data_IF_207540835860
#
_entry.id   IF_207540835860
#
_cell.length_a   1.000
_cell.length_b   1.000
_cell.length_c   1.000
_cell.angle_alpha   90.00
_cell.angle_beta   90.00
_cell.angle_gamma   90.00
#
_symmetry.space_group_name_H-M   'P 1'
#
loop_
_entity.id
_entity.type
_entity.pdbx_description
1 polymer ?
#
# COMPACT_ATOMS: atom_id res chain seq x y z
N UNK A 1 11.03 22.42 -65.46
CA UNK A 1 10.53 21.20 -65.07
C UNK A 1 11.49 21.72 -63.96
N UNK A 2 10.97 22.28 -63.15
CA UNK A 2 11.86 22.47 -61.67
C UNK A 2 11.07 22.50 -60.27
N UNK A 3 9.43 22.83 -60.59
CA UNK A 3 8.74 23.29 -59.51
C UNK A 3 7.85 21.99 -58.91
N UNK A 4 8.30 20.95 -59.12
CA UNK A 4 7.83 19.19 -59.01
C UNK A 4 8.78 19.03 -58.00
N UNK A 5 10.16 19.49 -58.11
CA UNK A 5 10.93 18.39 -56.91
C UNK A 5 11.14 19.00 -55.60
N UNK A 6 10.30 20.77 -55.11
CA UNK A 6 10.52 21.02 -54.08
C UNK A 6 9.18 20.64 -53.66
N UNK A 7 7.90 20.30 -54.12
CA UNK A 7 6.96 19.78 -53.37
C UNK A 7 6.71 18.26 -52.67
N UNK A 8 7.81 17.65 -53.13
CA UNK A 8 8.08 16.09 -52.66
C UNK A 8 9.32 16.45 -50.95
N UNK A 9 10.11 17.26 -50.87
CA UNK A 9 10.96 17.75 -50.27
C UNK A 9 9.94 17.95 -48.73
N UNK A 10 9.22 18.97 -49.29
CA UNK A 10 8.58 19.23 -47.52
C UNK A 10 7.53 18.30 -47.17
N UNK A 11 7.10 17.34 -47.69
CA UNK A 11 6.47 16.57 -47.15
C UNK A 11 6.78 15.35 -46.73
N UNK A 12 8.13 15.10 -46.95
CA UNK A 12 9.04 13.88 -46.28
C UNK A 12 9.40 14.49 -44.54
N UNK A 13 9.34 15.72 -44.35
CA UNK A 13 9.93 16.50 -43.29
C UNK A 13 8.30 16.56 -42.11
N UNK A 14 7.64 16.31 -42.70
CA UNK A 14 5.99 16.73 -41.83
C UNK A 14 5.50 15.38 -41.49
N UNK A 15 5.84 14.41 -42.19
CA UNK A 15 5.62 13.03 -41.77
C UNK A 15 6.43 12.36 -40.90
N UNK A 16 7.70 12.18 -40.67
CA UNK A 16 8.89 11.91 -39.49
C UNK A 16 8.63 12.97 -38.29
N UNK A 17 8.37 13.98 -38.39
CA UNK A 17 7.64 14.62 -37.08
C UNK A 17 6.69 14.17 -36.62
N UNK A 18 5.82 13.79 -37.34
CA UNK A 18 4.66 13.39 -36.65
C UNK A 18 4.47 12.09 -35.81
N UNK A 19 5.41 10.94 -36.42
CA UNK A 19 5.41 9.67 -36.14
C UNK A 19 6.62 9.51 -34.76
N UNK A 20 7.44 10.58 -34.84
CA UNK A 20 8.50 10.86 -33.42
C UNK A 20 7.64 11.00 -32.25
N UNK A 21 6.54 11.93 -32.39
CA UNK A 21 6.01 13.24 -31.39
C UNK A 21 4.43 11.68 -31.14
N UNK A 22 4.10 10.80 -31.86
CA UNK A 22 3.25 9.77 -31.54
C UNK A 22 3.83 9.11 -30.79
N UNK A 23 5.07 8.59 -31.04
CA UNK A 23 5.66 7.55 -30.81
C UNK A 23 6.64 8.25 -28.77
N UNK A 24 6.59 9.28 -29.08
CA UNK A 24 6.95 10.26 -27.79
C UNK A 24 5.49 9.97 -26.67
N UNK A 25 4.72 10.08 -27.43
CA UNK A 25 3.28 10.03 -26.51
C UNK A 25 2.41 8.62 -25.80
N UNK A 26 3.10 7.46 -26.84
CA UNK A 26 2.93 6.46 -26.41
C UNK A 26 3.84 5.92 -25.34
N UNK A 27 5.15 6.13 -25.85
CA UNK A 27 6.35 5.99 -24.20
C UNK A 27 5.77 6.64 -23.55
N UNK A 28 5.49 7.98 -23.04
CA UNK A 28 4.99 8.86 -21.77
C UNK A 28 4.00 7.68 -21.30
N UNK A 29 2.82 7.68 -22.30
CA UNK A 29 1.92 6.87 -21.69
C UNK A 29 1.77 5.26 -20.91
N UNK A 30 3.25 4.30 -21.57
CA UNK A 30 3.34 3.53 -21.07
C UNK A 30 3.76 3.90 -20.02
N UNK A 31 4.89 4.35 -19.30
CA UNK A 31 5.69 5.10 -18.24
C UNK A 31 4.21 5.43 -17.53
N UNK A 32 3.82 5.92 -17.35
CA UNK A 32 2.70 6.39 -16.80
C UNK A 32 1.93 5.19 -16.36
N UNK A 33 1.74 4.66 -16.98
CA UNK A 33 0.57 3.40 -16.98
C UNK A 33 1.62 1.98 -15.19
N UNK A 34 2.60 1.97 -16.18
CA UNK A 34 3.83 1.44 -15.45
C UNK A 34 3.53 1.83 -14.08
N UNK A 35 3.77 3.30 -14.24
CA UNK A 35 3.71 4.15 -12.52
C UNK A 35 2.77 4.38 -12.07
N UNK A 36 1.54 3.85 -12.91
CA UNK A 36 0.43 3.58 -11.84
C UNK A 36 0.06 2.09 -11.27
N UNK A 37 0.29 1.39 -11.48
CA UNK A 37 0.73 -0.24 -11.26
C UNK A 37 1.58 -0.49 -10.30
N UNK A 38 2.60 0.17 -10.18
CA UNK A 38 3.19 0.91 -8.95
C UNK A 38 3.23 1.36 -7.86
N UNK A 39 2.21 2.65 -7.99
CA UNK A 39 1.50 2.87 -7.33
C UNK A 39 0.56 2.20 -6.15
N UNK A 40 -0.51 0.88 -7.41
CA UNK A 40 -1.34 0.40 -6.40
C UNK A 40 -0.69 -0.65 -5.59
N UNK A 41 0.38 -1.30 -6.27
CA UNK A 41 1.09 -2.25 -5.51
C UNK A 41 1.43 -1.94 -3.79
N UNK A 42 2.13 -0.65 -3.65
CA UNK A 42 2.33 0.35 -2.36
C UNK A 42 0.85 1.01 -1.81
N UNK A 43 -0.03 0.67 -2.44
CA UNK A 43 -1.58 1.33 -1.86
C UNK A 43 -1.53 2.65 -2.43
N UNK A 44 -0.81 3.70 -3.42
CA UNK A 44 -0.79 5.07 -3.23
C UNK A 44 -2.33 4.96 -4.19
N UNK A 45 -3.52 4.76 -3.71
CA UNK A 45 -4.37 4.89 -4.93
C UNK A 45 -4.69 6.40 -5.71
N UNK A 46 -4.47 7.53 -4.72
CA UNK A 46 -4.47 8.94 -5.26
C UNK A 46 -3.80 8.89 -6.39
N UNK A 47 -2.13 8.68 -6.62
CA UNK A 47 -1.19 8.68 -7.31
C UNK A 47 -1.41 7.46 -8.54
N UNK A 48 -1.81 6.22 -8.08
CA UNK A 48 -2.27 5.97 -8.96
C UNK A 48 -3.48 5.75 -9.87
N UNK A 49 -4.60 6.39 -9.75
CA UNK A 49 -5.66 7.38 -10.52
C UNK A 49 -5.07 8.16 -11.18
N UNK A 50 -4.75 9.13 -10.54
CA UNK A 50 -3.71 10.70 -11.57
C UNK A 50 -3.06 9.87 -12.86
N UNK A 51 -1.99 8.77 -12.38
CA UNK A 51 -1.23 7.88 -13.61
C UNK A 51 -2.42 7.59 -14.70
N UNK A 52 -3.59 6.66 -14.35
CA UNK A 52 -4.34 6.16 -15.42
C UNK A 52 -5.51 6.99 -15.83
N UNK A 53 -5.62 8.33 -15.29
CA UNK A 53 -6.13 9.31 -16.24
C UNK A 53 -5.43 10.07 -16.91
N UNK A 54 -3.92 10.52 -16.85
CA UNK A 54 -3.21 10.56 -17.67
C UNK A 54 -3.03 10.21 -18.87
N UNK A 55 -2.70 8.50 -18.59
CA UNK A 55 -3.13 7.49 -19.81
C UNK A 55 -4.16 7.84 -20.68
N UNK A 56 -5.29 7.78 -20.13
CA UNK A 56 -6.29 8.10 -20.79
C UNK A 56 -6.40 9.18 -21.10
N UNK A 57 -6.00 10.41 -21.01
CA UNK A 57 -5.82 11.61 -21.34
C UNK A 57 -5.08 11.32 -23.63
N UNK A 58 -3.74 10.42 -22.88
CA UNK A 58 -3.15 10.32 -24.45
C UNK A 58 -3.70 9.41 -25.02
N UNK A 59 -3.84 8.80 -24.68
CA UNK A 59 -5.02 7.19 -25.35
C UNK A 59 -6.32 7.16 -24.89
N UNK A 60 -7.12 7.83 -24.99
CA UNK A 60 -8.43 7.80 -25.05
C UNK A 60 -9.17 6.16 -25.12
N UNK A 61 -8.47 5.37 -25.80
CA UNK A 61 -9.20 4.11 -25.99
C UNK A 61 -8.51 3.20 -25.36
N UNK A 62 -7.39 3.70 -24.82
CA UNK A 62 -6.64 2.25 -23.58
C UNK A 62 -8.10 1.73 -22.86
N UNK A 63 -7.98 0.35 -23.22
CA UNK A 63 -8.69 -0.74 -22.16
C UNK A 63 -8.37 -1.07 -21.15
N UNK A 64 -6.95 -1.23 -21.12
CA UNK A 64 -6.22 -1.50 -19.52
C UNK A 64 -6.20 -0.22 -18.58
N UNK A 65 -6.22 1.19 -19.15
CA UNK A 65 -6.28 1.99 -18.50
C UNK A 65 -7.53 2.28 -17.36
N UNK A 66 -7.96 2.06 -18.37
CA UNK A 66 -10.13 2.06 -17.55
C UNK A 66 -10.02 0.67 -16.85
N UNK A 67 -9.94 -0.49 -17.13
CA UNK A 67 -10.20 -1.43 -16.20
C UNK A 67 -9.25 -0.90 -15.15
N UNK A 68 -7.92 -0.70 -14.53
CA UNK A 68 -7.06 -0.10 -13.40
C UNK A 68 -8.10 0.75 -13.23
N UNK A 69 -8.77 1.87 -13.71
CA UNK A 69 -9.45 2.33 -13.21
C UNK A 69 -10.79 2.49 -12.25
N UNK A 70 -11.33 0.95 -12.94
CA UNK A 70 -12.08 0.59 -11.93
C UNK A 70 -12.20 -0.62 -11.10
N UNK A 71 -11.09 -0.95 -11.33
CA UNK A 71 -10.40 -1.84 -10.29
C UNK A 71 -9.57 -1.07 -9.18
N UNK A 72 -9.36 0.06 -9.41
CA UNK A 72 -9.04 1.04 -8.67
C UNK A 72 -10.14 1.66 -7.58
N UNK A 73 -11.19 2.06 -7.50
CA UNK A 73 -11.94 2.34 -6.90
C UNK A 73 -13.12 1.71 -6.32
N UNK A 74 -12.88 -0.06 -6.88
CA UNK A 74 -13.79 -0.85 -5.92
C UNK A 74 -12.41 -1.61 -4.59
N UNK A 75 -11.10 -1.34 -4.98
CA UNK A 75 -10.01 -1.49 -4.12
C UNK A 75 -9.85 -0.48 -3.49
N UNK A 76 -10.42 0.20 -3.47
CA UNK A 76 -9.57 2.06 -2.29
C UNK A 76 -9.46 1.55 -0.30
N UNK A 77 -10.17 0.95 -0.28
CA UNK A 77 -9.95 0.49 1.15
C UNK A 77 -8.96 -0.50 1.31
N UNK A 78 -8.97 -1.34 0.02
CA UNK A 78 -7.24 -2.47 0.67
C UNK A 78 -6.65 -2.15 0.04
N UNK A 79 -6.42 -1.08 -0.66
CA UNK A 79 -5.00 -0.59 -1.32
C UNK A 79 -4.84 0.62 0.04
N UNK A 80 -5.71 0.87 0.70
CA UNK A 80 -5.86 1.99 2.00
C UNK A 80 -4.63 1.50 3.29
N UNK A 81 -5.37 0.03 3.26
CA UNK A 81 -5.34 -0.80 4.60
C UNK A 81 -3.80 -1.30 4.16
N UNK A 82 -3.26 -1.77 2.52
CA UNK A 82 -1.97 -1.62 2.39
C UNK A 82 -1.12 -0.59 2.03
N UNK A 83 -1.45 0.64 2.45
CA UNK A 83 -0.74 1.44 2.21
C UNK A 83 0.03 1.78 3.61
N UNK A 84 -1.39 1.42 4.11
CA UNK A 84 -0.79 1.34 6.08
C UNK A 84 0.04 0.66 6.76
N UNK A 85 0.15 -0.35 6.05
CA UNK A 85 1.48 -1.63 6.50
C UNK A 85 2.58 -1.93 5.79
N UNK A 86 2.38 -1.06 4.59
CA UNK A 86 3.74 -0.38 3.70
C UNK A 86 4.56 0.92 4.61
N UNK A 87 3.62 1.44 5.53
CA UNK A 87 4.18 2.98 6.27
C UNK A 87 5.09 2.13 7.31
N UNK A 88 4.01 1.21 8.05
CA UNK A 88 4.55 0.54 8.96
C UNK A 88 5.73 -0.49 9.07
N UNK A 89 6.02 -0.86 7.66
CA UNK A 89 7.16 -1.36 7.12
C UNK A 89 8.90 -0.44 7.06
N UNK A 90 8.01 1.14 6.84
CA UNK A 90 9.06 1.34 6.26
C UNK A 90 10.01 2.09 7.21
N UNK A 91 8.85 2.12 8.17
CA UNK A 91 9.56 2.86 9.55
C UNK A 91 10.40 1.97 10.86
N UNK A 92 12.03 2.51 10.15
CA UNK A 92 13.01 1.53 11.04
C UNK A 92 12.87 2.33 12.64
N UNK A 93 13.10 1.60 13.50
CA UNK A 93 13.40 2.00 14.81
C UNK A 93 14.50 1.08 15.37
N UNK A 94 15.44 1.91 15.97
CA UNK A 94 16.72 2.25 16.37
C UNK A 94 16.84 0.98 17.29
N UNK A 95 16.06 1.47 18.40
CA UNK A 95 15.97 0.64 19.19
C UNK A 95 14.65 0.39 20.23
N UNK A 96 14.22 -0.61 20.34
CA UNK A 96 13.00 -0.83 21.48
C UNK A 96 13.28 -2.18 22.90
N UNK A 97 12.82 -1.38 23.52
CA UNK A 97 12.95 -2.02 25.26
C UNK A 97 11.78 -2.39 25.61
N UNK A 98 10.97 -2.95 25.61
CA UNK A 98 9.78 -2.92 26.62
C UNK A 98 9.84 -4.38 27.83
N UNK A 99 9.92 -4.19 29.03
CA UNK A 99 9.69 -4.20 29.79
C UNK A 99 8.52 -4.61 30.60
N UNK A 100 8.16 -5.90 30.80
CA UNK A 100 6.79 -6.49 31.14
C UNK A 100 5.33 -5.30 30.75
N UNK A 101 5.44 -5.26 29.75
CA UNK A 101 4.09 -4.60 28.95
C UNK A 101 3.09 -5.43 29.05
N UNK A 102 1.78 -5.16 28.98
CA UNK A 102 0.90 -5.56 28.68
C UNK A 102 0.67 -5.21 27.00
N UNK A 103 -0.27 -5.93 26.08
CA UNK A 103 -0.55 -5.86 24.70
C UNK A 103 -0.89 -4.18 25.06
N UNK A 104 -1.75 -3.63 25.16
CA UNK A 104 -2.23 -2.04 25.27
C UNK A 104 -0.87 -1.25 25.15
N UNK A 105 -0.14 -1.56 26.51
CA UNK A 105 0.82 -0.47 26.74
C UNK A 105 1.64 -0.31 25.46
N UNK A 106 2.23 -1.58 25.22
CA UNK A 106 3.03 -2.23 24.03
C UNK A 106 3.06 -1.64 23.28
N UNK A 107 1.27 -1.39 22.66
CA UNK A 107 0.56 -0.49 21.36
C UNK A 107 0.93 0.69 20.92
N UNK A 108 0.10 1.44 22.80
CA UNK A 108 0.51 2.53 22.94
C UNK A 108 1.94 3.09 22.93
N UNK A 109 3.32 2.63 23.71
CA UNK A 109 4.31 3.15 23.00
C UNK A 109 4.72 3.17 21.75
N UNK A 110 4.33 1.84 20.87
CA UNK A 110 4.69 1.46 19.38
C UNK A 110 4.19 2.82 18.78
N UNK A 111 2.56 3.38 18.76
CA UNK A 111 2.28 4.70 18.25
C UNK A 111 3.49 5.72 18.75
N UNK A 112 3.76 5.87 19.72
CA UNK A 112 4.45 7.34 20.20
C UNK A 112 5.66 7.45 19.23
N UNK A 113 6.34 5.69 19.46
CA UNK A 113 7.78 5.93 18.52
C UNK A 113 7.59 5.87 17.41
N UNK A 114 6.39 5.47 16.67
CA UNK A 114 6.53 5.47 15.08
C UNK A 114 6.19 7.19 15.03
N UNK A 115 4.93 7.32 15.70
CA UNK A 115 4.94 9.12 15.45
C UNK A 115 6.17 10.14 15.18
N UNK A 116 7.03 9.74 17.02
CA UNK A 116 8.32 10.44 16.81
C UNK A 116 9.48 10.25 15.74
N UNK A 117 9.40 9.20 15.13
CA UNK A 117 10.42 8.84 14.41
C UNK A 117 10.11 9.13 12.78
N UNK A 118 8.53 9.43 12.84
CA UNK A 118 7.99 10.07 11.31
C UNK A 118 7.92 11.62 11.19
N UNK A 119 8.42 12.55 12.15
CA UNK A 119 8.56 13.32 12.57
C UNK A 119 7.04 14.07 12.42
N UNK A 120 6.03 13.10 13.06
CA UNK A 120 4.59 13.87 13.47
C UNK A 120 3.37 12.87 11.97
N UNK A 121 4.54 12.63 10.74
CA UNK A 121 3.40 12.08 9.38
C UNK A 121 2.86 10.86 9.70
N UNK A 122 2.81 9.89 10.50
CA UNK A 122 2.16 8.89 10.64
C UNK A 122 2.12 8.46 11.79
N UNK A 123 0.97 7.96 12.28
CA UNK A 123 0.61 7.38 13.49
C UNK A 123 -0.04 5.68 13.23
N UNK A 124 -0.05 4.59 13.80
CA UNK A 124 -0.50 3.39 13.16
C UNK A 124 -2.01 3.12 13.84
N UNK A 125 -2.07 4.15 14.90
CA UNK A 125 -3.44 4.26 15.71
C UNK A 125 -4.32 2.87 15.41
N UNK A 126 -4.28 2.01 16.81
CA UNK A 126 -4.48 0.90 17.25
C UNK A 126 -6.00 0.73 17.75
N UNK A 127 -6.86 -0.23 17.70
CA UNK A 127 -8.36 -0.50 18.07
C UNK A 127 -8.04 -1.88 18.51
N UNK A 128 -8.08 -1.91 19.63
CA UNK A 128 -8.44 -3.00 20.64
C UNK A 128 -9.49 -3.62 20.88
N UNK A 129 -10.07 -4.51 19.63
CA UNK A 129 -11.39 -5.51 19.92
C UNK A 129 -11.06 -7.06 20.84
N UNK A 130 -11.36 -6.55 22.03
CA UNK A 130 -10.75 -8.08 22.89
C UNK A 130 -12.23 -7.56 24.16
N UNK A 131 -13.52 -8.14 23.59
CA UNK A 131 -14.30 -8.68 24.67
C UNK A 131 -14.50 -9.72 25.70
N UNK A 132 -13.60 -10.66 25.48
CA UNK A 132 -13.25 -11.54 26.67
C UNK A 132 -12.44 -11.61 27.49
N UNK A 133 -12.22 -10.12 27.73
CA UNK A 133 -10.57 -9.83 27.88
C UNK A 133 -9.68 -10.68 28.01
N UNK A 134 -9.09 -11.03 26.90
CA UNK A 134 -8.10 -12.30 26.67
C UNK A 134 -6.81 -11.86 26.48
N UNK A 135 -6.35 -11.08 26.61
CA UNK A 135 -5.17 -10.38 25.75
C UNK A 135 -4.73 -9.27 27.22
N UNK A 136 -5.61 -8.51 28.29
CA UNK A 136 -4.78 -7.85 29.12
C UNK A 136 -4.13 -8.52 30.24
N UNK A 137 -4.19 -10.02 30.09
CA UNK A 137 -3.52 -10.68 31.44
C UNK A 137 -1.87 -11.02 31.11
N UNK A 138 -1.60 -11.01 29.33
CA UNK A 138 -0.42 -11.13 29.17
C UNK A 138 0.70 -10.23 29.01
N UNK A 139 1.87 -10.43 30.02
CA UNK A 139 2.91 -9.39 29.75
C UNK A 139 4.13 -9.87 29.08
N UNK A 140 4.63 -8.96 28.97
CA UNK A 140 5.88 -9.66 27.59
C UNK A 140 6.99 -8.54 27.81
N UNK A 141 8.40 -8.90 27.15
CA UNK A 141 9.32 -8.14 27.09
C UNK A 141 9.97 -7.95 25.64
N UNK A 142 10.54 -7.06 25.52
CA UNK A 142 10.81 -6.96 23.96
C UNK A 142 12.40 -6.76 24.00
N UNK A 143 13.06 -6.42 23.25
CA UNK A 143 14.37 -5.99 23.43
C UNK A 143 14.79 -6.57 21.61
N UNK A 144 14.90 -5.29 20.68
CA UNK A 144 14.84 -5.14 19.55
C UNK A 144 15.89 -3.98 19.04
N UNK A 145 16.53 -4.18 17.70
CA UNK A 145 17.38 -3.02 17.63
C UNK A 145 17.58 -3.36 15.87
N UNK A 146 17.06 -1.65 15.19
CA UNK A 146 17.14 -1.69 13.78
C UNK A 146 16.45 -2.41 12.83
N UNK A 147 14.66 -2.29 13.54
CA UNK A 147 13.74 -3.20 13.01
C UNK A 147 12.99 -2.32 12.67
N UNK A 148 12.14 -2.73 11.71
CA UNK A 148 10.65 -2.13 11.24
C UNK A 148 9.71 -2.30 12.18
N UNK A 149 8.70 -0.79 12.25
CA UNK A 149 8.06 -1.24 13.19
C UNK A 149 6.70 -2.11 13.05
N UNK A 150 6.47 -2.49 11.80
CA UNK A 150 5.52 -4.03 11.25
C UNK A 150 6.12 -5.45 12.20
N UNK A 151 7.75 -5.35 12.39
CA UNK A 151 7.96 -6.24 13.17
C UNK A 151 8.13 -6.31 14.24
N UNK A 152 8.24 -4.95 14.87
CA UNK A 152 7.78 -4.67 16.07
C UNK A 152 5.95 -4.81 16.72
N UNK A 153 4.90 -4.83 15.66
CA UNK A 153 4.11 -4.96 16.17
C UNK A 153 3.86 -6.37 16.20
N UNK A 154 4.29 -7.22 15.30
CA UNK A 154 3.96 -8.33 14.99
C UNK A 154 4.87 -9.21 16.54
N UNK A 155 6.12 -8.86 16.52
CA UNK A 155 6.29 -9.47 18.10
C UNK A 155 5.15 -9.38 19.31
N UNK A 156 4.32 -7.92 19.50
CA UNK A 156 3.94 -8.15 20.76
C UNK A 156 2.68 -8.58 20.22
N UNK A 157 2.04 -9.39 19.43
CA UNK A 157 1.00 -9.67 18.67
C UNK A 157 1.07 -10.97 19.52
N UNK A 158 2.16 -11.59 18.55
CA UNK A 158 2.34 -13.06 19.05
C UNK A 158 2.41 -13.77 20.19
N UNK A 159 3.39 -13.10 21.35
CA UNK A 159 3.17 -12.55 22.81
C UNK A 159 1.74 -12.69 22.97
N UNK A 160 1.04 -11.93 23.16
CA UNK A 160 -0.32 -11.24 23.07
C UNK A 160 -1.14 -12.30 22.78
N UNK A 161 -0.74 -13.62 21.94
CA UNK A 161 -1.95 -14.26 21.01
C UNK A 161 -2.84 -13.60 20.40
N UNK A 162 -2.57 -12.70 19.64
CA UNK A 162 -3.10 -11.49 19.14
C UNK A 162 -2.92 -11.70 17.32
N UNK A 163 -4.11 -10.70 16.64
CA UNK A 163 -3.76 -10.58 15.26
C UNK A 163 -4.63 -9.17 15.10
N UNK A 164 -3.91 -9.04 13.77
CA UNK A 164 -3.96 -7.61 13.45
C UNK A 164 -4.23 -7.38 12.36
N UNK A 165 -5.45 -6.58 12.22
CA UNK A 165 -6.16 -6.17 10.54
C UNK A 165 -5.99 -4.96 10.24
N UNK A 166 -5.35 -4.58 9.12
CA UNK A 166 -5.05 -3.18 8.82
C UNK A 166 -6.89 -2.92 8.18
N UNK A 167 -6.83 -1.56 8.61
CA UNK A 167 -7.80 -1.03 7.82
C UNK A 167 -7.57 0.80 7.50
N UNK A 168 -8.39 1.40 6.74
CA UNK A 168 -7.87 2.75 6.51
C UNK A 168 -6.87 3.83 7.22
N UNK A 169 -7.89 4.08 8.11
CA UNK A 169 -7.73 5.01 9.57
C UNK A 169 -6.79 4.18 10.79
N UNK A 170 -6.91 2.76 10.66
CA UNK A 170 -6.94 2.09 12.07
C UNK A 170 -6.14 0.65 11.91
N UNK A 171 -5.45 0.53 12.61
CA UNK A 171 -4.79 -1.23 12.92
C UNK A 171 -6.04 -1.69 13.72
N UNK A 172 -6.75 -2.40 13.55
CA UNK A 172 -7.72 -3.36 14.57
C UNK A 172 -6.84 -4.86 15.16
N UNK A 173 -6.86 -4.86 16.06
CA UNK A 173 -6.15 -5.67 17.07
C UNK A 173 -7.11 -6.83 18.09
N UNK A 174 -6.87 -8.12 17.29
CA UNK A 174 -8.12 -9.00 18.13
C UNK A 174 -7.43 -10.29 18.54
N UNK A 175 -8.08 -11.36 19.60
CA UNK A 175 -6.91 -12.17 20.02
C UNK A 175 -7.35 -12.91 18.71
N UNK A 176 -6.51 -14.39 18.82
CA UNK A 176 -6.54 -15.53 17.71
C UNK A 176 -7.91 -16.20 18.60
N UNK A 177 -8.79 -16.18 17.86
CA UNK A 177 -9.37 -17.79 18.17
C UNK A 177 -9.38 -18.91 17.70
N UNK A 178 -9.70 -19.19 19.56
CA UNK A 178 -9.32 -21.23 19.31
C UNK A 178 -9.69 -21.61 18.31
N UNK A 179 -9.29 -21.63 17.32
CA UNK A 179 -9.74 -22.39 16.04
C UNK A 179 -9.61 -23.93 16.59
N UNK A 180 -10.17 -24.81 17.33
CA UNK A 180 -10.44 -25.70 17.50
C UNK A 180 -11.17 -26.67 15.97
N UNK A 181 -10.47 -28.20 16.37
CA UNK A 181 -10.09 -28.80 14.98
C UNK A 181 -12.07 -28.46 14.21
N UNK A 182 -11.82 -28.18 13.00
CA UNK A 182 -13.62 -28.60 12.68
C UNK A 182 -14.01 -30.68 12.10
N UNK A 183 -14.31 -30.90 13.07
CA UNK A 183 -15.10 -31.77 12.92
C UNK A 183 -15.81 -32.27 11.92
N UNK A 184 -15.20 -32.38 10.98
CA UNK A 184 -16.15 -33.07 9.39
C UNK A 184 -17.20 -34.23 10.03
N UNK A 185 -18.29 -33.44 10.47
CA UNK A 185 -19.14 -34.18 10.75
C UNK A 185 -19.79 -34.23 9.26
N UNK A 186 -20.11 -35.90 8.82
CA UNK A 186 -21.18 -35.95 7.87
C UNK A 186 -22.03 -35.60 7.14
N UNK A 187 -22.55 -35.65 6.20
CA UNK A 187 -24.36 -36.31 6.00
C UNK A 187 -24.26 -37.32 4.75
N UNK A 188 -24.67 -38.40 5.71
CA UNK A 188 -24.99 -39.48 4.84
C UNK A 188 -25.78 -39.04 3.29
#
# INVERSE_FOLDING_TARGET
MNCITILITSALCAFSTLATAEQTAQARAANLYSKGLAAMKVGEADTAEACFREVLRIQPRNANARFQLSQLKLNRPILAAKKRQVQLQEVKLAKIEFEELSLREALGALDELVLRSTAEKFTPNFVVQDPGNLLEQRRFSLRLRNVPASVVLRYCLDHAGASARYDEHVIVVKPLSKSGPTSSGGRK
#
